data_IF_143348737300
#
_entry.id   IF_143348737300
#
_cell.length_a   1.000
_cell.length_b   1.000
_cell.length_c   1.000
_cell.angle_alpha   90.00
_cell.angle_beta   90.00
_cell.angle_gamma   90.00
#
_symmetry.space_group_name_H-M   'P 1'
#
loop_
_entity.id
_entity.type
_entity.pdbx_description
1 polymer ?
#
# COMPACT_ATOMS: atom_id res chain seq x y z
N UNK A 1 18.29 -6.62 -13.61
CA UNK A 1 18.38 -5.92 -12.27
C UNK A 1 18.53 -5.13 -12.31
N UNK A 2 19.79 -3.86 -12.51
CA UNK A 2 20.69 -2.56 -12.52
C UNK A 2 19.39 -1.78 -12.77
N UNK A 3 18.70 -2.00 -13.98
CA UNK A 3 17.63 -0.59 -14.31
C UNK A 3 16.69 -0.70 -12.87
N UNK A 4 16.08 -1.69 -12.43
CA UNK A 4 15.27 -1.53 -11.38
C UNK A 4 15.87 -0.64 -10.14
N UNK A 5 17.00 -1.26 -10.02
CA UNK A 5 18.05 -0.20 -8.81
C UNK A 5 18.23 1.11 -9.15
N UNK A 6 17.97 1.63 -10.61
CA UNK A 6 18.58 3.13 -10.49
C UNK A 6 17.09 3.79 -10.54
N UNK A 7 16.28 3.01 -10.60
CA UNK A 7 14.59 3.94 -10.45
C UNK A 7 14.56 3.96 -9.13
N UNK A 8 14.39 2.76 -8.67
CA UNK A 8 14.28 2.78 -6.98
C UNK A 8 15.12 3.81 -6.21
N UNK A 9 16.65 4.11 -6.27
CA UNK A 9 17.46 4.53 -6.10
C UNK A 9 17.09 5.90 -6.01
N UNK A 10 16.70 6.41 -7.27
CA UNK A 10 16.10 7.91 -7.71
C UNK A 10 14.80 8.49 -6.62
N UNK A 11 13.82 7.26 -6.75
CA UNK A 11 12.57 7.98 -5.77
C UNK A 11 12.74 7.87 -4.65
N UNK A 12 13.46 6.88 -3.88
CA UNK A 12 14.45 6.93 -2.41
C UNK A 12 14.91 8.11 -1.98
N UNK A 13 16.00 8.62 -2.96
CA UNK A 13 16.76 9.71 -2.84
C UNK A 13 15.81 10.87 -2.69
N UNK A 14 15.06 11.12 -3.66
CA UNK A 14 14.03 12.02 -3.95
C UNK A 14 13.17 12.39 -2.60
N UNK A 15 12.72 11.30 -1.84
CA UNK A 15 11.72 11.04 -1.14
C UNK A 15 12.33 11.32 0.30
N UNK A 16 13.86 11.24 0.93
CA UNK A 16 14.72 10.64 1.94
C UNK A 16 14.81 12.34 1.91
N UNK A 17 14.91 13.35 0.82
CA UNK A 17 15.46 14.57 1.13
C UNK A 17 14.08 15.79 1.27
N UNK A 18 13.05 15.28 0.15
CA UNK A 18 11.72 15.90 0.82
C UNK A 18 10.82 15.09 2.04
N UNK A 19 10.98 14.25 2.01
CA UNK A 19 9.92 13.63 3.12
C UNK A 19 8.64 13.76 2.69
N UNK A 20 7.96 13.83 1.79
CA UNK A 20 6.89 15.02 1.31
C UNK A 20 5.49 13.64 1.34
N UNK A 21 6.06 12.84 0.18
CA UNK A 21 4.97 11.43 0.42
C UNK A 21 4.94 10.83 1.41
N UNK A 22 6.08 10.30 2.55
CA UNK A 22 5.76 9.56 3.46
C UNK A 22 4.72 10.49 4.76
N UNK A 23 5.78 11.56 4.95
CA UNK A 23 4.85 12.55 5.78
C UNK A 23 3.39 12.83 5.44
N UNK A 24 3.17 13.08 4.24
CA UNK A 24 1.56 14.02 4.44
C UNK A 24 0.75 12.73 4.34
N UNK A 25 1.34 11.45 3.18
CA UNK A 25 0.50 9.90 3.57
C UNK A 25 0.68 9.20 4.78
N UNK A 26 1.46 9.11 5.54
CA UNK A 26 1.43 8.68 7.13
C UNK A 26 0.93 9.37 7.94
N UNK A 27 1.01 11.31 7.98
CA UNK A 27 0.13 11.86 8.98
C UNK A 27 -1.39 11.84 8.62
N UNK A 28 -1.75 11.39 7.28
CA UNK A 28 -3.45 10.94 7.40
C UNK A 28 -3.89 9.52 7.47
N UNK A 29 -2.91 8.61 7.43
CA UNK A 29 -3.01 7.38 8.36
C UNK A 29 -3.09 7.52 9.38
N UNK A 30 -2.52 8.06 10.46
CA UNK A 30 -2.25 8.36 11.79
C UNK A 30 -3.61 8.91 11.88
N UNK A 31 -4.06 10.20 11.40
CA UNK A 31 -4.96 10.86 12.13
C UNK A 31 -6.63 9.74 11.87
N UNK A 32 -6.65 8.92 10.18
CA UNK A 32 -7.58 7.52 10.30
C UNK A 32 -7.79 7.12 11.43
N UNK A 33 -6.44 6.62 12.27
CA UNK A 33 -6.45 5.73 13.15
C UNK A 33 -7.09 6.18 14.31
N UNK A 34 -6.54 7.89 14.73
CA UNK A 34 -6.70 8.39 16.13
C UNK A 34 -8.21 9.07 15.87
N UNK A 35 -8.90 9.47 14.80
CA UNK A 35 -10.20 9.63 14.59
C UNK A 35 -11.68 8.39 15.12
N UNK A 36 -10.73 7.38 14.63
CA UNK A 36 -10.92 6.01 14.18
C UNK A 36 -10.69 5.36 16.07
N UNK A 37 -10.25 5.27 16.83
CA UNK A 37 -10.12 4.97 18.09
C UNK A 37 -10.71 5.96 19.44
N UNK A 38 -10.71 7.22 18.96
CA UNK A 38 -11.36 7.73 19.73
C UNK A 38 -13.24 7.70 18.97
N UNK A 39 -13.57 7.65 18.07
CA UNK A 39 -15.02 7.61 17.30
C UNK A 39 -16.33 6.11 18.65
N UNK A 40 -15.34 5.09 18.17
CA UNK A 40 -15.32 4.39 18.54
C UNK A 40 -15.15 3.44 20.03
N UNK A 41 -15.58 4.33 20.77
CA UNK A 41 -15.52 3.90 22.42
C UNK A 41 -16.28 2.77 22.61
N UNK A 42 -15.51 1.06 23.13
CA UNK A 42 -16.05 0.30 23.35
C UNK A 42 -15.08 -0.58 24.48
N UNK A 43 -15.98 -1.61 24.37
CA UNK A 43 -15.47 -3.13 25.38
C UNK A 43 -14.22 -3.78 24.52
N UNK A 44 -13.03 -4.51 24.87
CA UNK A 44 -11.97 -4.95 24.38
C UNK A 44 -12.38 -5.79 23.15
N UNK A 45 -13.25 -6.27 22.78
CA UNK A 45 -14.04 -6.94 21.21
C UNK A 45 -14.22 -6.38 20.09
N UNK A 46 -14.98 -5.15 20.59
CA UNK A 46 -15.22 -3.63 19.82
C UNK A 46 -14.06 -3.34 19.74
N UNK A 47 -13.09 -3.00 20.43
CA UNK A 47 -11.72 -2.28 19.78
C UNK A 47 -10.70 -2.88 19.02
N UNK A 48 -10.81 -4.21 19.12
CA UNK A 48 -10.33 -5.11 18.27
C UNK A 48 -10.54 -5.31 16.86
N UNK A 49 -12.12 -4.81 16.76
CA UNK A 49 -13.05 -5.21 15.27
C UNK A 49 -12.78 -3.99 14.68
N UNK A 50 -12.91 -2.41 15.66
CA UNK A 50 -12.21 -1.71 14.70
C UNK A 50 -11.01 -1.76 14.05
N UNK A 51 -9.90 -1.59 15.31
CA UNK A 51 -8.80 -2.10 14.87
C UNK A 51 -8.34 -2.18 13.77
N UNK A 52 -8.72 -3.34 13.44
CA UNK A 52 -8.04 -4.03 12.17
C UNK A 52 -9.02 -3.48 11.37
N UNK A 53 -10.48 -2.81 11.02
CA UNK A 53 -10.20 -1.64 10.05
C UNK A 53 -10.04 -0.64 9.92
N UNK A 54 -9.36 -0.02 10.76
CA UNK A 54 -9.13 1.07 10.62
C UNK A 54 -7.95 0.97 10.36
N UNK A 55 -6.79 0.07 10.70
CA UNK A 55 -5.58 -0.37 10.11
C UNK A 55 -5.58 -0.26 8.76
N UNK A 56 -6.10 -0.89 7.89
CA UNK A 56 -6.35 -1.42 6.42
C UNK A 56 -7.08 -0.31 5.62
N UNK A 57 -8.01 0.61 6.67
CA UNK A 57 -8.53 1.55 5.90
C UNK A 57 -7.85 2.88 5.58
N UNK A 58 -6.88 2.62 7.02
CA UNK A 58 -5.84 3.77 7.16
C UNK A 58 -4.48 3.46 5.86
N UNK A 59 -4.12 2.01 5.30
CA UNK A 59 -3.11 1.92 4.77
C UNK A 59 -3.77 1.86 3.27
N UNK A 60 -5.13 1.58 2.63
CA UNK A 60 -5.51 1.89 1.95
C UNK A 60 -4.89 3.51 0.97
N UNK A 61 -5.68 4.04 2.09
CA UNK A 61 -5.78 5.76 1.84
C UNK A 61 -4.48 6.44 1.40
N UNK A 62 -3.84 5.55 2.78
CA UNK A 62 -2.32 6.06 2.47
C UNK A 62 -1.44 5.78 1.33
N UNK A 63 -1.55 4.31 0.30
CA UNK A 63 -1.55 4.01 -0.37
C UNK A 63 -2.16 4.90 -2.31
N UNK A 64 -3.11 5.77 -1.99
CA UNK A 64 -3.52 6.45 -3.24
C UNK A 64 -3.51 7.52 -3.11
N UNK A 65 -3.15 8.31 -1.56
CA UNK A 65 -2.04 9.50 -1.37
C UNK A 65 -0.53 9.09 -2.07
N UNK A 66 0.37 8.50 -1.26
CA UNK A 66 1.33 7.65 -1.97
C UNK A 66 1.63 7.90 -3.52
N UNK A 67 0.66 6.76 -4.40
CA UNK A 67 0.80 6.99 -5.51
C UNK A 67 0.71 7.96 -6.50
N UNK A 68 -0.61 8.86 -5.60
CA UNK A 68 -1.02 10.24 -6.17
C UNK A 68 0.09 11.48 -6.75
N UNK A 69 0.99 11.19 -5.05
CA UNK A 69 2.19 11.94 -4.97
C UNK A 69 3.20 11.90 -5.96
N UNK A 70 3.27 10.20 -5.73
CA UNK A 70 4.65 9.92 -6.52
C UNK A 70 4.73 9.95 -8.51
N UNK A 71 2.93 9.92 -9.03
CA UNK A 71 3.00 10.45 -10.52
C UNK A 71 2.78 11.52 -10.73
N UNK A 72 2.41 12.69 -9.68
CA UNK A 72 2.17 13.79 -9.53
C UNK A 72 3.50 14.71 -9.85
N UNK A 73 4.56 14.13 -9.31
CA UNK A 73 5.95 14.75 -9.04
C UNK A 73 6.84 14.07 -10.57
N UNK A 74 6.70 13.27 -11.56
CA UNK A 74 6.92 12.78 -12.79
C UNK A 74 6.35 13.55 -13.46
N UNK A 75 5.40 14.06 -13.51
CA UNK A 75 4.88 15.49 -14.41
C UNK A 75 5.14 16.44 -14.29
N UNK A 76 5.50 17.00 -13.61
CA UNK A 76 5.45 18.36 -12.78
C UNK A 76 6.57 18.42 -13.49
N UNK A 77 7.70 17.70 -12.90
CA UNK A 77 9.19 17.96 -13.50
C UNK A 77 9.15 17.45 -15.25
N UNK A 78 8.60 17.41 -15.60
CA UNK A 78 8.65 16.50 -17.06
C UNK A 78 9.73 15.09 -17.27
N UNK A 79 9.59 14.34 -15.76
CA UNK A 79 10.61 13.39 -15.60
C UNK A 79 9.85 12.12 -16.76
N UNK A 80 8.74 12.15 -16.54
CA UNK A 80 7.68 10.95 -17.41
C UNK A 80 8.14 11.36 -18.96
N UNK A 81 8.46 12.00 -18.95
CA UNK A 81 8.94 11.97 -20.93
C UNK A 81 10.34 11.50 -21.22
N UNK A 82 11.20 11.92 -20.37
CA UNK A 82 12.34 11.26 -19.99
C UNK A 82 12.72 9.94 -20.08
N UNK A 83 11.46 9.52 -18.66
CA UNK A 83 11.61 8.24 -18.42
C UNK A 83 11.47 6.97 -19.69
N UNK A 84 10.46 7.70 -20.49
CA UNK A 84 9.79 7.05 -21.68
C UNK A 84 11.13 6.94 -23.19
N UNK A 85 11.89 8.12 -22.91
CA UNK A 85 13.24 7.75 -24.05
C UNK A 85 14.58 6.87 -23.73
N UNK A 86 14.16 6.99 -22.22
CA UNK A 86 15.94 6.36 -21.78
C UNK A 86 15.21 5.10 -22.04
N UNK A 87 16.45 4.36 -22.54
CA UNK A 87 16.69 2.95 -22.71
C UNK A 87 16.48 1.94 -21.43
N UNK A 88 14.99 1.85 -20.71
CA UNK A 88 14.78 1.35 -19.87
C UNK A 88 13.69 0.05 -20.27
N UNK A 89 13.82 -1.13 -20.27
CA UNK A 89 12.67 -1.99 -19.78
C UNK A 89 11.57 -1.34 -19.15
N UNK A 90 10.29 -1.80 -19.39
CA UNK A 90 8.95 -1.15 -19.15
C UNK A 90 8.98 -2.17 -17.58
N UNK A 91 8.49 -3.29 -17.92
CA UNK A 91 9.00 -3.85 -16.53
C UNK A 91 10.06 -3.81 -15.66
N UNK A 92 11.21 -3.25 -15.79
CA UNK A 92 11.96 -2.92 -15.19
C UNK A 92 12.26 -1.26 -14.34
N UNK A 93 10.78 -0.55 -15.17
CA UNK A 93 10.65 0.94 -14.73
C UNK A 93 9.38 0.37 -13.76
N UNK A 94 8.37 -0.48 -14.30
CA UNK A 94 7.34 -1.03 -13.07
C UNK A 94 7.67 -1.80 -11.71
N UNK A 95 8.62 -2.65 -11.91
CA UNK A 95 9.02 -3.43 -10.78
C UNK A 95 9.94 -2.12 -9.88
N UNK A 96 10.96 -1.02 -10.50
CA UNK A 96 11.38 0.27 -9.66
C UNK A 96 9.97 1.19 -9.22
N UNK A 97 8.88 1.24 -9.35
CA UNK A 97 8.01 2.34 -8.94
C UNK A 97 7.50 1.63 -7.67
N UNK A 98 6.82 0.28 -8.37
CA UNK A 98 6.15 -0.34 -7.48
C UNK A 98 7.07 -0.93 -6.38
N UNK A 99 8.26 -0.93 -6.37
CA UNK A 99 9.20 -1.47 -5.29
C UNK A 99 9.47 0.05 -4.05
N UNK A 100 9.61 1.20 -4.82
CA UNK A 100 9.43 2.19 -4.26
C UNK A 100 8.02 2.72 -3.26
N UNK A 101 7.04 2.66 -3.66
CA UNK A 101 6.14 2.42 -3.29
C UNK A 101 5.41 1.43 -2.05
N UNK A 102 6.19 0.55 -2.20
CA UNK A 102 6.14 -0.80 -1.12
C UNK A 102 7.19 -0.05 -0.24
N UNK A 103 8.02 0.69 -0.15
CA UNK A 103 9.07 1.19 0.99
C UNK A 103 8.44 2.04 1.49
N UNK A 104 7.81 2.76 0.78
CA UNK A 104 6.91 4.15 1.51
C UNK A 104 6.19 3.62 2.42
N UNK A 105 5.32 2.37 2.10
CA UNK A 105 3.44 2.13 2.70
C UNK A 105 4.81 1.21 3.52
N UNK A 106 5.47 0.04 3.70
CA UNK A 106 6.46 0.05 4.85
C UNK A 106 6.64 0.72 6.04
N UNK A 107 7.20 1.83 5.80
CA UNK A 107 7.45 2.75 6.71
C UNK A 107 6.82 3.57 7.31
N UNK A 108 5.49 3.97 6.01
CA UNK A 108 3.90 3.99 7.28
C UNK A 108 3.78 3.43 8.21
N UNK A 109 3.83 2.11 7.71
CA UNK A 109 3.05 1.20 8.10
C UNK A 109 3.65 0.85 9.76
N UNK A 110 5.44 0.77 9.56
CA UNK A 110 6.21 1.16 10.96
C UNK A 110 5.67 2.06 12.05
N UNK A 111 5.02 3.09 11.57
CA UNK A 111 4.71 3.91 12.24
C UNK A 111 3.23 3.62 12.76
N UNK A 112 2.52 3.51 11.69
CA UNK A 112 1.12 3.47 11.83
C UNK A 112 0.47 2.41 12.84
N UNK A 113 1.41 1.26 12.99
CA UNK A 113 1.00 -0.25 13.27
C UNK A 113 1.32 0.06 15.04
N UNK A 114 2.19 0.40 15.39
CA UNK A 114 2.48 0.75 16.93
C UNK A 114 1.44 1.71 17.65
N UNK A 115 1.09 2.79 16.58
CA UNK A 115 0.67 3.95 17.01
C UNK A 115 -1.23 3.22 17.23
N UNK A 116 -1.47 2.55 16.41
CA UNK A 116 -3.09 1.67 16.22
C UNK A 116 -2.82 0.83 17.81
N UNK A 117 -1.72 -0.10 17.91
CA UNK A 117 -1.67 -0.89 19.05
C UNK A 117 -1.40 0.00 20.61
N UNK A 118 -1.10 1.02 20.73
CA UNK A 118 -1.09 1.99 21.82
C UNK A 118 -2.68 2.39 22.02
N UNK A 119 -3.49 2.76 21.09
CA UNK A 119 -4.65 3.49 21.04
C UNK A 119 -5.91 2.21 21.48
N UNK A 120 -5.65 0.99 20.02
CA UNK A 120 -6.49 0.25 20.35
C UNK A 120 -6.24 -0.14 21.67
N UNK A 121 -5.04 -0.29 22.59
CA UNK A 121 -4.60 -1.41 23.91
C UNK A 121 -4.48 -2.74 23.08
N UNK A 122 -3.45 -3.17 22.05
CA UNK A 122 -3.69 -4.40 22.00
C UNK A 122 -2.09 -5.25 22.50
N UNK A 123 -1.88 -6.28 22.52
CA UNK A 123 -1.16 -6.94 22.88
C UNK A 123 -0.05 -7.23 21.86
N UNK A 124 0.92 -6.58 21.70
CA UNK A 124 2.09 -6.71 20.70
C UNK A 124 2.85 -8.00 20.51
N UNK A 125 2.91 -8.62 21.81
CA UNK A 125 3.77 -9.63 22.58
C UNK A 125 2.93 -10.71 21.86
N UNK A 126 1.56 -11.00 21.60
CA UNK A 126 0.81 -12.06 21.66
C UNK A 126 0.84 -11.68 19.70
N UNK A 127 0.34 -10.50 18.77
CA UNK A 127 -0.21 -10.34 17.71
C UNK A 127 0.75 -9.50 16.56
N UNK A 128 1.74 -8.92 17.16
CA UNK A 128 2.74 -8.14 16.72
C UNK A 128 3.66 -8.65 15.09
N UNK A 129 3.91 -10.59 15.79
CA UNK A 129 4.08 -11.19 14.61
C UNK A 129 3.17 -11.93 13.66
N UNK A 130 2.52 -12.26 13.93
CA UNK A 130 1.29 -12.66 12.86
C UNK A 130 0.52 -11.27 11.80
N UNK A 131 0.59 -10.26 12.55
CA UNK A 131 0.36 -8.92 11.76
C UNK A 131 1.47 -8.44 10.99
N UNK A 132 2.31 -8.53 11.43
CA UNK A 132 3.98 -8.38 10.39
C UNK A 132 3.38 -9.10 9.24
N UNK A 133 3.58 -10.44 9.82
CA UNK A 133 3.11 -11.78 8.56
C UNK A 133 1.65 -11.33 7.44
N UNK A 134 0.84 -10.28 7.82
CA UNK A 134 -0.46 -10.44 7.02
C UNK A 134 -0.23 -8.80 6.11
N UNK A 135 0.66 -7.72 7.11
CA UNK A 135 1.60 -6.52 6.40
C UNK A 135 2.37 -7.17 5.26
N UNK A 136 3.28 -7.95 5.63
CA UNK A 136 4.38 -8.57 5.00
C UNK A 136 3.57 -9.01 3.16
N UNK A 137 2.53 -9.56 3.57
CA UNK A 137 1.81 -9.88 2.18
C UNK A 137 0.63 -9.32 1.27
N UNK A 138 0.21 -8.79 2.07
CA UNK A 138 -0.99 -7.39 1.80
C UNK A 138 -0.43 -6.61 0.96
N UNK A 139 0.88 -5.69 1.70
CA UNK A 139 1.62 -4.37 0.49
C UNK A 139 2.02 -4.59 -0.41
N UNK A 140 2.45 -5.79 -0.73
CA UNK A 140 3.06 -5.78 -2.31
C UNK A 140 2.65 -5.51 -2.92
N UNK A 141 0.43 -6.66 -2.69
CA UNK A 141 -0.18 -6.37 -3.66
C UNK A 141 -0.88 -5.31 -4.00
N UNK A 142 -0.64 -4.60 -3.03
CA UNK A 142 -1.28 -3.32 -2.50
C UNK A 142 -0.60 -1.83 -3.62
N UNK A 143 0.44 -1.91 -3.68
CA UNK A 143 1.86 -1.23 -4.31
C UNK A 143 1.79 -2.12 -5.42
N UNK A 144 1.89 -3.24 -6.07
CA UNK A 144 1.93 -3.73 -6.94
C UNK A 144 0.83 -3.07 -8.04
N UNK A 145 -0.15 -3.13 -7.46
CA UNK A 145 -1.61 -2.85 -7.93
C UNK A 145 -1.98 -0.96 -8.16
N UNK A 146 -1.47 -0.66 -6.84
CA UNK A 146 -1.24 0.87 -7.42
C UNK A 146 -0.47 1.68 -8.21
N UNK A 147 0.61 0.93 -8.36
CA UNK A 147 1.45 1.27 -9.57
C UNK A 147 0.84 1.09 -10.50
N UNK A 148 0.47 -0.19 -11.33
CA UNK A 148 -0.26 -0.19 -12.52
C UNK A 148 -1.07 0.43 -12.76
N UNK A 149 -2.24 0.90 -11.73
CA UNK A 149 -3.48 1.94 -12.00
C UNK A 149 -3.02 3.05 -11.81
N UNK A 150 -1.92 3.79 -11.22
CA UNK A 150 -1.55 5.20 -11.21
C UNK A 150 -0.72 5.17 -12.56
N UNK A 151 -0.14 4.30 -12.96
CA UNK A 151 0.16 4.72 -14.87
C UNK A 151 -0.54 5.42 -15.37
N UNK A 152 -1.93 5.09 -15.55
CA UNK A 152 -2.92 5.31 -16.51
C UNK A 152 -3.36 6.64 -16.49
N UNK A 153 -3.62 7.27 -14.89
CA UNK A 153 -3.62 8.07 -14.48
C UNK A 153 -2.55 9.82 -15.13
N UNK A 154 -1.60 9.22 -15.61
CA UNK A 154 -0.07 10.40 -15.54
C UNK A 154 -0.72 11.07 -16.93
N UNK A 155 -1.68 10.53 -17.98
CA UNK A 155 -2.02 11.36 -19.30
C UNK A 155 -3.36 11.75 -19.05
N UNK A 156 -4.12 11.81 -18.25
CA UNK A 156 -5.46 11.67 -17.54
C UNK A 156 -6.10 12.87 -16.88
N UNK A 157 -7.16 14.40 -17.42
CA UNK A 157 -7.27 15.39 -16.33
C UNK A 157 -7.71 14.76 -15.16
N UNK A 158 -8.53 14.18 -15.19
CA UNK A 158 -9.49 13.82 -13.96
C UNK A 158 -8.99 12.74 -12.83
N UNK A 159 -8.00 12.95 -12.72
CA UNK A 159 -7.06 11.61 -12.02
C UNK A 159 -7.30 11.01 -10.60
N UNK A 160 -7.69 12.49 -9.73
CA UNK A 160 -8.29 12.10 -8.36
C UNK A 160 -9.29 10.74 -8.18
N UNK A 161 -10.22 11.25 -9.36
CA UNK A 161 -11.56 10.54 -9.41
C UNK A 161 -11.72 9.17 -9.92
N UNK A 162 -10.93 9.36 -11.03
CA UNK A 162 -10.57 8.19 -11.48
C UNK A 162 -9.47 7.03 -10.96
N UNK A 163 -8.71 7.26 -10.14
CA UNK A 163 -7.81 6.50 -9.37
C UNK A 163 -8.94 5.93 -8.05
N UNK A 164 -9.37 6.86 -7.76
CA UNK A 164 -10.51 6.52 -6.16
C UNK A 164 -11.60 5.53 -6.77
N UNK A 165 -12.00 5.47 -7.82
CA UNK A 165 -12.96 4.72 -8.68
C UNK A 165 -12.60 3.35 -9.10
N UNK A 166 -11.39 3.51 -9.68
CA UNK A 166 -10.64 2.18 -10.25
C UNK A 166 -10.05 1.35 -8.84
N UNK A 167 -8.97 2.23 -8.12
CA UNK A 167 -8.31 1.52 -7.73
C UNK A 167 -9.43 1.17 -6.34
N UNK A 168 -9.89 1.35 -5.60
CA UNK A 168 -10.73 0.47 -4.47
C UNK A 168 -11.38 -0.33 -4.61
N UNK A 169 -11.91 -0.38 -5.81
CA UNK A 169 -12.13 -1.87 -6.19
C UNK A 169 -11.48 -3.18 -6.55
N UNK A 170 -10.00 -2.62 -7.07
CA UNK A 170 -9.12 -3.56 -6.99
C UNK A 170 -8.48 -3.71 -5.98
N UNK A 171 -8.54 -2.91 -5.00
CA UNK A 171 -8.07 -3.20 -3.71
C UNK A 171 -8.91 -3.82 -2.70
N UNK A 172 -10.27 -3.68 -3.40
CA UNK A 172 -11.30 -4.73 -2.20
C UNK A 172 -10.32 -6.24 -1.95
N UNK A 173 -10.49 -6.72 -2.72
CA UNK A 173 -10.44 -8.16 -2.44
C UNK A 173 -9.17 -8.21 -1.39
N UNK A 174 -7.81 -7.95 -1.50
CA UNK A 174 -6.52 -7.70 -0.53
C UNK A 174 -6.88 -6.81 0.47
N UNK A 175 -7.58 -6.19 0.95
CA UNK A 175 -8.04 -4.98 1.52
C UNK A 175 -8.83 -6.16 2.50
N UNK A 176 -10.16 -6.98 2.13
CA UNK A 176 -10.84 -7.35 2.90
C UNK A 176 -10.46 -8.37 3.27
N UNK A 177 -9.39 -9.58 2.62
CA UNK A 177 -8.89 -10.78 3.10
C UNK A 177 -7.43 -10.04 4.59
N UNK A 178 -6.95 -8.70 3.91
CA UNK A 178 -6.09 -8.09 5.06
C UNK A 178 -7.04 -7.93 6.30
N UNK A 179 -8.03 -7.31 6.59
CA UNK A 179 -9.24 -6.92 7.47
C UNK A 179 -9.63 -8.44 7.86
N UNK A 180 -9.86 -9.76 7.94
CA UNK A 180 -10.36 -10.88 7.78
C UNK A 180 -9.46 -11.50 8.31
N UNK A 181 -7.95 -11.59 8.03
CA UNK A 181 -6.80 -11.92 8.78
C UNK A 181 -6.24 -11.85 10.20
N UNK A 182 -6.25 -10.14 10.04
CA UNK A 182 -6.24 -9.32 11.17
C UNK A 182 -7.02 -9.49 12.14
N UNK A 183 -8.53 -9.73 12.08
CA UNK A 183 -9.44 -10.24 13.06
C UNK A 183 -9.43 -11.30 13.29
N UNK A 184 -9.05 -12.17 12.67
CA UNK A 184 -8.89 -13.67 13.01
C UNK A 184 -7.77 -13.83 14.02
N UNK A 185 -6.59 -13.10 13.71
CA UNK A 185 -5.56 -12.86 14.31
C UNK A 185 -5.74 -12.43 15.94
N UNK A 186 -7.02 -11.22 15.99
CA UNK A 186 -6.79 -10.73 17.13
C UNK A 186 -8.08 -11.76 17.87
N UNK A 187 -8.42 -12.53 17.49
CA UNK A 187 -9.79 -13.33 18.06
C UNK A 187 -9.11 -14.56 18.76
N UNK A 188 -7.81 -14.95 18.37
CA UNK A 188 -6.56 -15.48 18.29
C UNK A 188 -6.91 -17.23 17.80
N UNK A 189 -7.82 -16.71 16.72
CA UNK A 189 -7.67 -18.67 15.60
C UNK A 189 -6.41 -18.97 15.51
N UNK A 190 -6.25 -20.41 15.68
CA UNK A 190 -5.27 -21.18 15.56
C UNK A 190 -4.74 -21.32 14.15
N UNK A 191 -3.53 -21.02 13.83
CA UNK A 191 -2.53 -21.09 13.03
C UNK A 191 -2.77 -21.62 11.39
N UNK A 192 -3.50 -22.90 11.92
CA UNK A 192 -3.94 -23.95 10.76
C UNK A 192 -5.53 -23.07 9.80
N UNK A 193 -5.71 -22.22 10.95
CA UNK A 193 -7.20 -21.88 10.21
C UNK A 193 -6.66 -20.37 9.53
N UNK A 194 -5.95 -19.67 9.83
CA UNK A 194 -5.06 -18.40 9.80
C UNK A 194 -4.53 -18.71 7.66
N UNK A 195 -4.16 -19.98 7.63
CA UNK A 195 -3.04 -19.97 6.88
C UNK A 195 -3.82 -19.74 4.92
N UNK A 196 -5.06 -20.05 5.58
CA UNK A 196 -6.02 -19.70 4.29
C UNK A 196 -6.42 -18.17 3.76
N UNK A 197 -6.13 -17.38 4.80
CA UNK A 197 -5.74 -16.02 4.59
C UNK A 197 -4.31 -15.27 4.21
N UNK A 198 -3.69 -16.26 4.50
CA UNK A 198 -2.41 -15.90 4.05
C UNK A 198 -1.62 -16.34 2.66
N UNK A 199 -2.44 -17.25 2.39
CA UNK A 199 -2.58 -18.27 0.85
C UNK A 199 -2.82 -17.20 -0.28
N UNK A 200 -4.63 -16.84 0.27
CA UNK A 200 -5.44 -15.79 -0.44
C UNK A 200 -4.62 -14.49 -0.53
N UNK A 201 -3.88 -14.37 0.63
CA UNK A 201 -2.69 -12.83 0.26
C UNK A 201 -1.98 -12.79 -1.02
N UNK A 202 -1.23 -13.84 -0.98
CA UNK A 202 -0.03 -14.55 -1.68
C UNK A 202 -0.80 -15.07 -3.24
N UNK A 203 -1.76 -14.98 -3.52
CA UNK A 203 -2.46 -15.35 -4.58
C UNK A 203 -3.04 -14.39 -5.04
N UNK A 204 -3.01 -13.27 -4.27
CA UNK A 204 -3.35 -11.50 -5.01
C UNK A 204 -2.42 -11.13 -5.24
N UNK A 205 -1.01 -11.31 -4.35
CA UNK A 205 -0.04 -10.83 -4.72
C UNK A 205 0.84 -11.27 -6.33
N UNK A 206 0.61 -12.54 -6.53
CA UNK A 206 1.08 -12.98 -7.60
C UNK A 206 0.20 -12.51 -8.89
N UNK A 207 -0.92 -12.43 -8.65
CA UNK A 207 -2.28 -11.94 -9.38
C UNK A 207 -1.26 -10.54 -10.37
N UNK A 208 -1.35 -9.78 -9.17
CA UNK A 208 -1.49 -8.37 -9.32
C UNK A 208 0.51 -7.87 -9.56
N UNK A 209 1.05 -8.41 -9.11
CA UNK A 209 2.67 -8.36 -9.67
C UNK A 209 2.65 -9.27 -11.08
N UNK A 210 2.35 -10.16 -11.34
CA UNK A 210 2.70 -10.78 -12.85
C UNK A 210 1.37 -9.96 -13.84
N UNK A 211 -0.14 -9.44 -13.32
CA UNK A 211 -0.46 -8.56 -13.91
C UNK A 211 0.34 -7.12 -14.39
N UNK A 212 0.87 -6.74 -13.49
CA UNK A 212 1.41 -5.64 -13.66
C UNK A 212 3.11 -5.42 -14.50
N UNK A 213 4.01 -6.69 -14.67
CA UNK A 213 4.91 -6.95 -15.10
C UNK A 213 4.25 -7.30 -16.64
N UNK A 214 2.80 -8.07 -16.75
CA UNK A 214 2.57 -7.81 -18.29
C UNK A 214 1.51 -6.48 -19.03
N UNK A 215 1.08 -6.37 -18.30
CA UNK A 215 0.22 -5.12 -18.37
C UNK A 215 0.67 -4.08 -18.46
N UNK A 216 2.08 -3.31 -17.83
CA UNK A 216 2.23 -1.87 -17.70
C UNK A 216 3.08 -1.26 -18.77
N UNK A 217 3.49 -2.13 -19.69
CA UNK A 217 4.50 -2.10 -21.30
C UNK A 217 3.42 -1.29 -21.78
N UNK A 218 2.30 -1.75 -21.88
CA UNK A 218 0.91 -1.87 -23.05
C UNK A 218 -0.03 -0.45 -22.22
N UNK A 219 -0.09 -0.51 -21.13
CA UNK A 219 -1.10 1.06 -20.24
C UNK A 219 -0.10 2.12 -20.43
N UNK A 220 1.48 1.87 -20.90
CA UNK A 220 2.55 3.36 -20.67
C UNK A 220 2.52 3.54 -22.17
N UNK A 221 2.54 2.72 -23.22
CA UNK A 221 2.55 3.43 -24.31
C UNK A 221 1.30 3.87 -24.90
N UNK A 222 0.33 3.53 -24.89
CA UNK A 222 -1.03 3.68 -25.40
C UNK A 222 -1.35 5.54 -24.73
#
# INVERSE_FOLDING_TARGET
MRQVGIVLRKDLAIELRSGEITTTSGYFALLVVIISSMAFYGGPATRRLVAAGAIWISIAFAAVLALGQTWQREREHGAWRGLLVAPLHRTALFVGKASGLLLFLLAIELVVLPVAGVLFALDWAKWGLPLAGVTLLATPGIAATATLFGSMTVRTKARGVLLAIVLFPLLAPTLLTAVSATRSIFDGTPWNELVGHFQLLAVFDVLFIVGGLGLFGILVED
#
